data_IF_702406698515
#
_entry.id   IF_702406698515
#
_cell.length_a   1.000
_cell.length_b   1.000
_cell.length_c   1.000
_cell.angle_alpha   90.00
_cell.angle_beta   90.00
_cell.angle_gamma   90.00
#
_symmetry.space_group_name_H-M   'P 1'
#
loop_
_entity.id
_entity.type
_entity.pdbx_description
1 polymer ?
#
# COMPACT_ATOMS: atom_id res chain seq x y z
N UNK A 1 6.12 0.19 -15.42
CA UNK A 1 6.52 -1.02 -16.34
C UNK A 1 7.48 -2.11 -16.29
N UNK A 2 8.25 -0.95 -16.78
CA UNK A 2 9.60 -1.92 -16.72
C UNK A 2 10.47 -2.66 -15.62
N UNK A 3 10.84 -1.70 -14.59
CA UNK A 3 11.25 -1.54 -13.44
C UNK A 3 11.08 -2.66 -12.48
N UNK A 4 9.30 -3.42 -12.55
CA UNK A 4 8.62 -3.90 -11.74
C UNK A 4 9.15 -5.40 -12.85
N UNK A 5 9.49 -5.63 -14.27
CA UNK A 5 9.98 -6.75 -15.14
C UNK A 5 11.62 -6.74 -15.37
N UNK A 6 12.05 -5.66 -14.35
CA UNK A 6 13.81 -5.90 -14.86
C UNK A 6 14.10 -7.55 -14.20
N UNK A 7 15.32 -8.12 -14.65
CA UNK A 7 15.74 -9.19 -14.66
C UNK A 7 16.60 -9.52 -12.92
N UNK A 8 16.80 -7.52 -11.90
CA UNK A 8 17.36 -7.74 -10.73
C UNK A 8 15.95 -7.94 -10.24
N UNK A 9 15.28 -7.36 -10.50
CA UNK A 9 13.62 -7.56 -9.60
C UNK A 9 13.20 -8.66 -9.02
N UNK A 10 12.78 -9.36 -10.15
CA UNK A 10 12.50 -10.58 -10.71
C UNK A 10 13.32 -11.81 -9.81
N UNK A 11 14.19 -11.54 -9.98
CA UNK A 11 15.49 -12.55 -9.12
C UNK A 11 15.37 -12.21 -7.78
N UNK A 12 15.12 -11.24 -7.37
CA UNK A 12 14.86 -10.48 -5.82
C UNK A 12 13.44 -11.46 -5.58
N UNK A 13 12.58 -11.05 -5.75
CA UNK A 13 11.68 -12.06 -5.87
C UNK A 13 11.56 -13.27 -5.33
N UNK A 14 12.10 -13.89 -6.32
CA UNK A 14 11.95 -15.56 -6.58
C UNK A 14 13.10 -15.81 -5.49
N UNK A 15 14.16 -15.35 -4.65
CA UNK A 15 14.83 -15.16 -3.87
C UNK A 15 14.29 -15.21 -2.20
N UNK A 16 13.12 -13.82 -2.15
CA UNK A 16 12.03 -14.47 -1.75
C UNK A 16 11.03 -14.79 -1.11
N UNK A 17 10.82 -16.06 -2.27
CA UNK A 17 9.64 -16.89 -2.58
C UNK A 17 8.82 -15.98 -2.76
N UNK A 18 8.73 -14.83 -3.31
CA UNK A 18 7.61 -13.95 -3.84
C UNK A 18 7.24 -14.40 -5.27
N UNK A 19 5.77 -14.84 -5.52
CA UNK A 19 5.34 -15.03 -7.60
C UNK A 19 5.24 -13.23 -7.42
N UNK A 20 5.78 -12.91 -8.81
CA UNK A 20 5.80 -11.76 -9.47
C UNK A 20 3.87 -11.88 -9.98
N UNK A 21 2.70 -11.07 -9.62
CA UNK A 21 1.78 -10.77 -10.48
C UNK A 21 1.85 -9.42 -11.20
N UNK A 22 1.58 -9.83 -12.68
CA UNK A 22 1.75 -8.65 -13.28
C UNK A 22 0.22 -8.34 -14.27
N UNK A 23 -0.56 -7.40 -14.07
CA UNK A 23 -1.83 -7.67 -14.59
C UNK A 23 -1.67 -7.83 -15.77
N UNK A 24 -2.91 -8.14 -16.76
CA UNK A 24 -2.38 -8.56 -18.75
C UNK A 24 -2.84 -7.18 -18.89
N UNK A 25 -2.28 -6.78 -19.84
CA UNK A 25 -2.44 -5.65 -20.89
C UNK A 25 -3.47 -4.83 -21.08
N UNK A 26 -3.83 -4.24 -20.83
CA UNK A 26 -5.44 -3.01 -21.02
C UNK A 26 -6.01 -3.32 -19.86
N UNK A 27 -5.61 -4.10 -18.92
CA UNK A 27 -6.38 -4.33 -17.44
C UNK A 27 -6.34 -3.64 -16.52
N UNK A 28 -6.86 -2.34 -15.89
CA UNK A 28 -6.54 -1.66 -15.14
C UNK A 28 -6.87 -1.91 -13.38
N UNK A 29 -7.73 -2.96 -13.53
CA UNK A 29 -8.55 -3.67 -12.13
C UNK A 29 -7.33 -3.98 -11.08
N UNK A 30 -6.43 -4.82 -11.37
CA UNK A 30 -5.09 -5.50 -10.51
C UNK A 30 -4.57 -4.09 -10.28
N UNK A 31 -4.43 -3.11 -10.40
CA UNK A 31 -3.60 -1.53 -9.64
C UNK A 31 -4.75 -0.44 -9.45
N UNK A 32 -5.94 -1.01 -9.69
CA UNK A 32 -6.83 0.64 -8.90
C UNK A 32 -6.75 0.69 -8.06
N UNK A 33 -6.66 -0.43 -6.72
CA UNK A 33 -6.45 -0.19 -5.36
C UNK A 33 -4.78 0.28 -4.98
N UNK A 34 -4.11 0.25 -5.91
CA UNK A 34 -2.89 1.02 -5.75
C UNK A 34 -2.79 2.39 -5.70
N UNK A 35 -3.74 2.47 -6.77
CA UNK A 35 -3.40 3.95 -7.77
C UNK A 35 -4.54 4.72 -6.80
N UNK A 36 -5.35 4.17 -5.86
CA UNK A 36 -6.38 5.08 -5.73
C UNK A 36 -6.05 5.44 -4.14
N UNK A 37 -5.09 4.45 -3.73
CA UNK A 37 -3.89 4.92 -2.39
C UNK A 37 -3.06 5.96 -2.90
N UNK A 38 -2.45 6.11 -3.86
CA UNK A 38 -1.64 6.93 -4.99
C UNK A 38 -2.11 8.47 -5.17
N UNK A 39 -3.23 8.08 -5.43
CA UNK A 39 -4.12 9.31 -5.73
C UNK A 39 -4.66 9.99 -4.06
N UNK A 40 -4.90 9.77 -3.80
CA UNK A 40 -5.09 10.26 -1.82
C UNK A 40 -4.14 10.87 -1.96
N UNK A 41 -3.06 9.95 -1.73
CA UNK A 41 -1.52 10.59 -1.41
C UNK A 41 -1.37 11.97 -1.85
N UNK A 42 -1.47 11.90 -3.31
CA UNK A 42 -0.91 13.26 -3.89
C UNK A 42 -1.66 14.01 -3.60
N UNK A 43 -3.43 13.89 -3.29
CA UNK A 43 -4.38 14.74 -3.02
C UNK A 43 -4.20 15.63 -1.58
N UNK A 44 -3.95 14.79 -0.95
CA UNK A 44 -3.44 15.28 0.50
C UNK A 44 -2.48 15.38 1.21
N UNK A 45 -1.14 15.68 0.32
CA UNK A 45 0.15 15.77 1.19
C UNK A 45 0.73 16.75 -0.32
N UNK A 46 0.67 16.10 -1.18
CA UNK A 46 1.11 17.03 -2.62
C UNK A 46 0.58 18.20 -2.64
N UNK A 47 -0.54 17.98 -2.92
CA UNK A 47 -1.33 18.94 -3.23
C UNK A 47 -2.00 20.15 -1.98
N UNK A 48 -2.75 19.24 -1.25
CA UNK A 48 -3.24 20.38 0.06
C UNK A 48 -1.84 20.78 0.87
N UNK A 49 -1.00 20.01 1.61
CA UNK A 49 -0.33 20.22 2.18
C UNK A 49 1.01 21.05 1.83
N UNK A 50 1.68 20.98 0.58
CA UNK A 50 2.29 21.41 -0.87
C UNK A 50 2.21 23.28 -0.28
N UNK A 51 2.81 23.89 -0.92
CA UNK A 51 3.94 23.08 -1.99
C UNK A 51 5.43 23.58 -1.01
N UNK A 52 6.66 22.34 -1.31
CA UNK A 52 7.26 21.65 -0.82
C UNK A 52 8.53 22.22 -1.25
N UNK A 53 9.52 22.97 -0.54
CA UNK A 53 10.55 23.56 -0.89
C UNK A 53 12.04 22.44 -0.83
N UNK A 54 11.87 21.14 -0.25
CA UNK A 54 12.83 20.26 -0.47
C UNK A 54 12.28 18.86 -0.42
N UNK A 55 13.12 17.84 -1.07
CA UNK A 55 12.35 16.44 -0.81
C UNK A 55 12.48 16.21 0.92
N UNK A 56 13.37 16.41 1.38
CA UNK A 56 13.61 16.08 2.92
C UNK A 56 11.84 16.29 3.58
N UNK A 57 11.37 17.51 3.31
CA UNK A 57 10.05 18.03 3.77
C UNK A 57 8.90 17.21 3.20
N UNK A 58 9.55 17.27 2.19
CA UNK A 58 7.98 15.42 1.16
C UNK A 58 8.05 14.38 2.09
N UNK A 59 9.67 13.76 2.31
CA UNK A 59 10.22 12.70 3.04
C UNK A 59 9.27 12.63 4.47
N UNK A 60 9.27 13.70 5.11
CA UNK A 60 8.86 13.94 6.60
C UNK A 60 7.73 13.85 6.80
N UNK A 61 6.93 14.75 6.09
CA UNK A 61 5.23 14.59 5.79
C UNK A 61 4.69 12.96 5.21
N UNK A 62 5.56 12.21 4.20
CA UNK A 62 4.90 11.12 3.94
C UNK A 62 5.02 10.61 4.82
N UNK A 63 6.51 10.44 5.92
CA UNK A 63 5.96 9.54 6.83
C UNK A 63 4.91 9.45 7.78
N UNK A 64 4.65 11.22 8.39
CA UNK A 64 3.53 11.58 9.22
C UNK A 64 2.07 11.17 8.47
N UNK A 65 2.26 11.01 6.90
CA UNK A 65 0.55 10.31 6.61
C UNK A 65 0.46 9.08 6.04
N UNK A 66 1.82 8.45 6.10
CA UNK A 66 1.68 7.26 6.44
C UNK A 66 1.30 6.44 7.71
N UNK A 67 2.19 7.35 8.95
CA UNK A 67 2.01 6.62 10.64
C UNK A 67 -0.14 7.18 10.63
N UNK A 68 -0.33 8.37 10.26
CA UNK A 68 -1.44 8.70 10.60
C UNK A 68 -2.77 7.70 9.23
N UNK A 69 -2.36 7.57 8.23
CA UNK A 69 -3.00 6.84 7.72
C UNK A 69 -3.50 5.56 7.79
N UNK A 70 -2.33 4.66 8.62
CA UNK A 70 -2.38 3.37 9.04
C UNK A 70 -3.04 3.25 10.29
N UNK A 71 -2.53 3.91 11.29
CA UNK A 71 -2.40 3.67 12.73
C UNK A 71 -3.71 4.53 13.37
N UNK A 72 -4.48 5.35 12.41
CA UNK A 72 -5.32 6.36 13.04
C UNK A 72 -6.88 6.93 11.78
N UNK A 73 -6.45 6.61 10.83
CA UNK A 73 -7.60 7.25 9.64
C UNK A 73 -8.40 5.89 9.35
N UNK A 74 -9.54 5.99 10.17
CA UNK A 74 -11.04 5.03 9.79
C UNK A 74 -11.47 5.29 8.52
N UNK A 75 -11.47 3.69 7.76
CA UNK A 75 -11.99 3.71 6.24
C UNK A 75 -13.49 3.23 6.91
N UNK A 76 -14.13 3.51 6.23
CA UNK A 76 -15.50 3.08 5.97
C UNK A 76 -16.21 1.92 5.20
N UNK A 77 -15.20 1.85 4.75
CA UNK A 77 -15.42 -0.15 3.70
C UNK A 77 -14.50 -0.80 4.76
N UNK A 78 -13.88 -1.12 5.68
CA UNK A 78 -13.57 -1.99 6.67
C UNK A 78 -13.60 -1.67 7.82
N UNK A 79 -15.22 -1.03 8.34
CA UNK A 79 -15.95 -1.28 9.27
C UNK A 79 -15.16 0.23 9.88
N UNK A 80 -14.85 1.21 9.38
CA UNK A 80 -14.49 2.57 10.13
C UNK A 80 -13.49 2.23 10.89
N UNK A 81 -12.65 1.54 11.28
CA UNK A 81 -11.13 1.25 12.09
C UNK A 81 -9.69 1.72 10.89
N UNK A 82 -8.92 1.93 12.06
CA UNK A 82 -7.59 1.71 10.99
C UNK A 82 -7.00 0.27 10.14
N UNK A 83 -6.77 1.04 9.57
CA UNK A 83 -6.15 -0.05 8.55
C UNK A 83 -5.34 -1.02 9.14
N UNK A 84 -4.34 -0.60 10.34
CA UNK A 84 -3.38 -1.83 10.59
C UNK A 84 -4.11 -2.63 11.69
N UNK A 85 -5.67 -2.06 12.59
CA UNK A 85 -5.76 -2.57 12.88
C UNK A 85 -6.68 -4.04 11.94
N UNK A 86 -7.46 -3.50 10.77
CA UNK A 86 -8.23 -4.41 10.44
C UNK A 86 -7.27 -5.77 9.57
N UNK A 87 -5.65 -5.01 9.08
CA UNK A 87 -5.02 -6.37 8.81
C UNK A 87 -4.33 -7.00 10.00
N UNK A 88 -4.61 -6.61 10.97
CA UNK A 88 -4.35 -7.53 12.43
C UNK A 88 -5.35 -8.47 12.70
N UNK A 89 -6.83 -8.12 12.48
CA UNK A 89 -7.72 -9.01 12.61
C UNK A 89 -7.80 -10.07 11.46
N UNK A 90 -7.45 -9.27 10.05
CA UNK A 90 -7.13 -10.59 9.26
C UNK A 90 -6.27 -11.72 9.32
N UNK A 91 -4.90 -11.10 10.39
CA UNK A 91 -4.70 -12.54 9.84
C UNK A 91 -4.37 -13.37 11.03
N UNK A 92 -5.31 -12.68 12.30
CA UNK A 92 -5.70 -13.46 13.61
C UNK A 92 -6.77 -14.27 13.07
N UNK A 93 -7.45 -13.96 12.15
CA UNK A 93 -9.06 -15.33 11.40
C UNK A 93 -7.94 -15.69 10.56
N UNK A 94 -7.25 -15.68 10.13
CA UNK A 94 -6.83 -16.62 9.15
C UNK A 94 -6.13 -17.80 9.90
N UNK A 95 -5.34 -17.25 11.07
CA UNK A 95 -4.20 -18.35 11.76
C UNK A 95 -4.96 -18.56 12.21
N UNK A 96 -6.22 -18.79 12.82
CA UNK A 96 -7.35 -19.48 13.30
C UNK A 96 -7.76 -20.40 12.51
N UNK A 97 -8.16 -20.02 11.15
CA UNK A 97 -8.76 -20.97 10.37
C UNK A 97 -6.98 -22.14 9.88
N UNK A 98 -6.22 -21.78 10.14
CA UNK A 98 -4.94 -22.64 9.79
C UNK A 98 -4.96 -23.37 10.89
N UNK A 99 -5.10 -23.22 12.06
CA UNK A 99 -5.25 -24.40 13.66
C UNK A 99 -6.33 -24.97 13.28
N UNK A 100 -7.79 -24.48 12.92
CA UNK A 100 -8.85 -25.83 12.66
C UNK A 100 -9.04 -26.43 11.79
N UNK A 101 -7.69 -26.48 10.87
CA UNK A 101 -7.85 -27.49 9.64
C UNK A 101 -6.76 -28.33 10.12
#
# INVERSE_FOLDING_TARGET
GSQYLSIRYTERLALADIDASVGTVGDSYDNALAETINGLYKAEVIHHLGPWKSMAQVEWETLRWVDWYNNRRLLAPIGYRPPAEAERAFYEDQSRLDIAA
#
